data_IF_711473224843
#
_entry.id   IF_711473224843
#
_cell.length_a   1.000
_cell.length_b   1.000
_cell.length_c   1.000
_cell.angle_alpha   90.00
_cell.angle_beta   90.00
_cell.angle_gamma   90.00
#
_symmetry.space_group_name_H-M   'P 1'
#
loop_
_entity.id
_entity.type
_entity.pdbx_description
1 polymer ?
#
# COMPACT_ATOMS: atom_id res chain seq x y z
N UNK A 1 -14.16 16.27 11.92
CA UNK A 1 -12.92 15.42 11.37
C UNK A 1 -14.27 14.30 10.94
N UNK A 2 -14.34 13.99 10.01
CA UNK A 2 -14.54 12.41 9.42
C UNK A 2 -13.98 11.28 9.88
N UNK A 3 -14.81 10.40 10.64
CA UNK A 3 -14.14 9.05 11.46
C UNK A 3 -13.14 8.63 10.22
N UNK A 4 -13.30 8.77 8.92
CA UNK A 4 -12.71 7.88 7.67
C UNK A 4 -10.70 8.68 7.68
N UNK A 5 -10.87 10.09 7.84
CA UNK A 5 -9.34 10.29 8.31
C UNK A 5 -8.68 10.34 9.54
N UNK A 6 -9.47 9.46 10.61
CA UNK A 6 -8.77 9.16 11.73
C UNK A 6 -8.41 7.54 11.73
N UNK A 7 -9.28 7.07 10.60
CA UNK A 7 -8.76 5.36 10.77
C UNK A 7 -7.68 5.64 9.61
N UNK A 8 -7.70 6.57 8.44
CA UNK A 8 -6.55 6.33 8.00
C UNK A 8 -5.05 7.14 8.55
N UNK A 9 -5.14 7.72 9.13
CA UNK A 9 -4.01 8.38 9.80
C UNK A 9 -3.65 6.98 10.85
N UNK A 10 -3.83 6.29 11.38
CA UNK A 10 -3.42 5.43 12.10
C UNK A 10 -3.03 4.34 11.34
N UNK A 11 -3.85 4.12 9.99
CA UNK A 11 -3.21 3.14 9.08
C UNK A 11 -1.93 3.49 8.20
N UNK A 12 -1.87 4.71 8.37
CA UNK A 12 -0.27 5.06 7.86
C UNK A 12 0.69 4.90 9.07
N UNK A 13 0.30 5.28 10.21
CA UNK A 13 1.29 5.23 10.96
C UNK A 13 1.68 3.50 11.26
N UNK A 14 0.63 2.49 11.26
CA UNK A 14 1.36 1.53 11.67
C UNK A 14 1.94 0.65 10.21
N UNK A 15 1.27 0.97 9.07
CA UNK A 15 2.19 0.50 7.72
C UNK A 15 3.40 1.16 7.91
N UNK A 16 3.67 2.64 8.25
CA UNK A 16 5.22 3.15 8.40
C UNK A 16 5.98 2.47 8.92
N UNK A 17 5.41 1.75 10.20
CA UNK A 17 6.67 0.72 11.14
C UNK A 17 6.74 -0.83 10.56
N UNK A 18 5.72 -1.25 9.73
CA UNK A 18 5.76 -2.45 8.97
C UNK A 18 6.89 -2.29 7.80
N UNK A 19 6.83 -1.16 7.18
CA UNK A 19 7.15 -0.69 6.02
C UNK A 19 8.84 -0.65 6.36
N UNK A 20 9.31 -0.83 7.59
CA UNK A 20 10.87 -0.44 8.46
C UNK A 20 11.08 -1.81 8.01
N UNK A 21 10.40 -2.60 8.14
CA UNK A 21 10.83 -4.16 8.36
C UNK A 21 11.22 -5.04 6.51
N UNK A 22 10.84 -4.21 5.98
CA UNK A 22 10.97 -4.47 4.26
C UNK A 22 12.71 -4.24 3.78
N UNK A 23 12.75 -4.85 3.29
CA UNK A 23 14.07 -4.25 2.64
C UNK A 23 14.15 -2.86 1.77
N UNK A 24 15.58 -2.55 1.99
CA UNK A 24 15.40 -0.63 1.93
C UNK A 24 15.39 -0.35 0.40
N UNK A 25 15.53 -1.53 -0.70
CA UNK A 25 15.12 -1.55 -1.92
C UNK A 25 13.43 -1.04 -2.03
N UNK A 26 12.71 -2.10 -1.35
CA UNK A 26 10.91 -1.87 -1.79
C UNK A 26 11.14 -1.09 -0.51
N UNK A 27 11.54 -0.10 0.46
CA UNK A 27 10.49 0.16 1.46
C UNK A 27 10.22 1.40 0.82
N UNK A 28 11.40 2.23 -0.21
CA UNK A 28 11.01 3.74 -0.50
C UNK A 28 9.86 4.15 -0.93
N UNK A 29 9.30 2.92 -2.61
CA UNK A 29 8.47 3.15 -2.95
C UNK A 29 7.23 2.93 -2.63
N UNK A 30 7.04 1.54 -1.44
CA UNK A 30 5.70 1.44 -0.78
C UNK A 30 5.94 2.61 0.11
N UNK A 31 6.52 2.84 0.40
CA UNK A 31 6.25 4.29 1.90
C UNK A 31 5.69 5.47 1.06
N UNK A 32 5.88 5.64 -0.45
CA UNK A 32 5.46 6.60 -1.19
C UNK A 32 3.97 6.25 -1.41
N UNK A 33 3.71 5.18 -1.43
CA UNK A 33 2.18 4.69 -2.45
C UNK A 33 1.64 4.08 -0.88
N UNK A 34 2.18 4.06 0.07
CA UNK A 34 0.83 3.49 1.34
C UNK A 34 1.25 5.25 2.27
N UNK A 35 1.34 5.99 1.82
CA UNK A 35 2.02 7.77 2.55
C UNK A 35 0.77 8.06 1.63
N UNK A 36 0.30 7.96 0.36
CA UNK A 36 -0.26 9.23 -0.39
C UNK A 36 -1.53 8.26 -0.27
N UNK A 37 -2.65 9.26 0.29
CA UNK A 37 -3.81 8.35 0.85
C UNK A 37 -4.41 8.20 -1.13
N UNK A 38 -4.41 8.69 -1.89
CA UNK A 38 -5.26 9.07 -2.99
C UNK A 38 -4.27 7.49 -3.96
N UNK A 39 -3.13 7.31 -4.15
CA UNK A 39 -2.34 6.29 -3.93
C UNK A 39 -2.70 4.83 -4.07
N UNK A 40 -2.98 4.96 -2.18
CA UNK A 40 -3.73 4.02 -1.47
C UNK A 40 -5.10 3.23 -1.81
N UNK A 41 -5.71 4.27 -2.17
CA UNK A 41 -7.02 4.10 -2.46
C UNK A 41 -7.54 3.87 -3.56
N UNK A 42 -6.52 4.15 -4.68
CA UNK A 42 -6.76 3.50 -5.92
C UNK A 42 -5.75 1.94 -6.10
N UNK A 43 -4.73 1.17 -4.66
CA UNK A 43 -4.26 0.25 -4.76
C UNK A 43 -5.49 -0.31 -4.49
N UNK A 44 -6.04 -0.16 -3.34
CA UNK A 44 -7.22 -0.89 -2.88
C UNK A 44 -8.73 -1.17 -4.19
N UNK A 45 -8.46 -0.48 -4.46
CA UNK A 45 -9.73 -0.31 -5.46
C UNK A 45 -9.63 -1.32 -6.55
N UNK A 46 -7.97 -1.47 -7.36
CA UNK A 46 -7.46 -2.55 -8.36
C UNK A 46 -7.80 -3.79 -7.42
N UNK A 47 -7.25 -4.11 -6.39
CA UNK A 47 -7.48 -5.05 -5.43
C UNK A 47 -9.03 -5.44 -5.42
N UNK A 48 -10.06 -4.64 -5.40
CA UNK A 48 -11.26 -4.92 -5.26
C UNK A 48 -11.78 -5.20 -6.44
N UNK A 49 -11.12 -5.07 -7.66
CA UNK A 49 -11.76 -5.26 -9.11
C UNK A 49 -11.10 -6.72 -9.13
N UNK A 50 -10.20 -7.26 -8.28
CA UNK A 50 -9.46 -8.44 -8.55
C UNK A 50 -8.02 -8.41 -9.59
N UNK A 51 -7.47 -7.49 -9.64
CA UNK A 51 -6.16 -7.38 -10.24
C UNK A 51 -5.24 -8.13 -9.84
N UNK A 52 -4.54 -8.78 -10.69
CA UNK A 52 -3.27 -10.04 -10.44
C UNK A 52 -2.22 -8.88 -9.75
N UNK A 53 -1.20 -9.21 -9.03
CA UNK A 53 0.00 -8.31 -8.51
C UNK A 53 0.49 -7.99 -9.70
N UNK A 54 0.38 -8.79 -10.77
CA UNK A 54 1.66 -8.09 -11.48
C UNK A 54 1.16 -7.12 -12.98
N UNK A 55 -0.31 -7.01 -13.20
CA UNK A 55 -1.47 -5.65 -13.80
C UNK A 55 -1.26 -4.42 -13.05
N UNK A 56 -1.25 -5.08 -11.05
CA UNK A 56 -1.20 -3.63 -9.89
C UNK A 56 -0.18 -2.68 -10.77
N UNK A 57 1.33 -3.93 -10.60
CA UNK A 57 2.63 -3.63 -10.93
C UNK A 57 2.87 -2.50 -11.98
N UNK A 58 2.42 -2.87 -12.78
CA UNK A 58 2.76 -2.58 -14.01
C UNK A 58 1.87 -1.34 -14.33
N UNK A 59 0.66 -1.01 -13.75
CA UNK A 59 -0.05 0.29 -13.67
C UNK A 59 -0.03 0.98 -12.74
N UNK A 60 0.83 0.77 -11.38
CA UNK A 60 1.20 1.40 -10.72
C UNK A 60 2.71 1.71 -10.62
N UNK A 61 3.47 1.47 -11.83
CA UNK A 61 5.40 1.39 -11.87
C UNK A 61 5.62 0.87 -10.20
N UNK A 62 5.07 -0.11 -10.02
CA UNK A 62 5.64 -1.74 -8.81
C UNK A 62 5.93 -2.46 -9.21
N UNK A 63 7.03 -3.10 -8.54
CA UNK A 63 7.19 -4.80 -8.95
C UNK A 63 5.91 -5.32 -8.26
N UNK A 64 6.28 -6.59 -9.08
CA UNK A 64 5.47 -7.96 -8.03
C UNK A 64 5.09 -7.75 -6.51
N UNK A 65 6.41 -7.88 -6.83
CA UNK A 65 7.26 -8.18 -4.89
C UNK A 65 6.87 -7.02 -4.11
N UNK A 66 7.22 -5.61 -4.45
CA UNK A 66 6.16 -4.57 -3.73
C UNK A 66 4.36 -4.06 -3.61
N UNK A 67 3.74 -5.06 -4.97
CA UNK A 67 2.64 -4.86 -4.58
C UNK A 67 2.29 -6.35 -3.78
N UNK A 68 3.37 -7.27 -3.76
CA UNK A 68 3.00 -8.50 -2.79
C UNK A 68 2.65 -8.02 -1.11
N UNK A 69 3.82 -7.43 -0.58
CA UNK A 69 4.17 -6.71 0.35
C UNK A 69 3.05 -5.89 0.76
N UNK A 70 2.62 -4.81 -0.23
CA UNK A 70 1.59 -3.52 0.23
C UNK A 70 0.25 -4.80 0.41
N UNK A 71 -0.12 -6.07 -0.40
CA UNK A 71 -1.42 -6.67 -0.21
C UNK A 71 -0.77 -7.38 1.29
N UNK A 72 -0.60 -7.67 1.59
CA UNK A 72 0.37 -8.37 3.05
C UNK A 72 0.05 -7.31 3.84
N UNK A 73 0.68 -6.10 3.61
CA UNK A 73 0.15 -4.89 4.98
C UNK A 73 -1.27 -4.50 4.92
N UNK A 74 -2.08 -4.29 3.86
CA UNK A 74 -3.26 -4.04 3.83
C UNK A 74 -4.25 -5.21 4.23
N UNK A 75 -4.15 -6.28 3.96
CA UNK A 75 -4.47 -7.70 4.14
C UNK A 75 -5.03 -8.03 6.02
N UNK A 76 -3.45 -7.24 6.59
CA UNK A 76 -3.56 -7.39 8.38
C UNK A 76 -4.08 -6.40 8.96
N UNK A 77 -4.68 -5.51 7.95
CA UNK A 77 -4.93 -4.54 8.80
C UNK A 77 -7.00 -4.93 8.71
#
# INVERSE_FOLDING_TARGET
>A
MSWDKIREMNLFDKLKDEVKNIPSVDSSKIEEYITDPEKLQAFKDYIHQGYDSRSLGEEMGLTTNQVEIIKELLGKL
#
